data_IF_174830693684
#
_entry.id   IF_174830693684
#
_cell.length_a   1.000
_cell.length_b   1.000
_cell.length_c   1.000
_cell.angle_alpha   90.00
_cell.angle_beta   90.00
_cell.angle_gamma   90.00
#
_symmetry.space_group_name_H-M   'P 1'
#
loop_
_entity.id
_entity.type
_entity.pdbx_description
1 polymer ?
#
# COMPACT_ATOMS: atom_id res chain seq x y z
N UNK A 1 11.77 8.65 -0.76
CA UNK A 1 10.78 7.45 -0.11
C UNK A 1 10.11 8.88 1.21
N UNK A 2 8.64 8.00 1.28
CA UNK A 2 7.62 8.69 2.17
C UNK A 2 7.75 7.61 3.28
N UNK A 3 7.84 8.14 4.93
CA UNK A 3 8.20 6.90 6.02
C UNK A 3 6.61 6.77 6.93
N UNK A 4 6.58 5.39 6.74
CA UNK A 4 4.55 5.52 7.33
C UNK A 4 5.33 4.96 9.06
N UNK A 5 4.39 5.78 9.68
CA UNK A 5 4.17 4.88 11.08
C UNK A 5 2.82 4.18 10.92
N UNK A 6 3.36 3.46 12.37
CA UNK A 6 1.62 2.11 12.32
C UNK A 6 0.41 3.41 12.55
N UNK A 7 -0.03 4.22 12.52
CA UNK A 7 -1.33 5.04 12.29
C UNK A 7 -1.55 5.52 10.69
N UNK A 8 -0.25 5.71 10.11
CA UNK A 8 -0.72 5.88 8.39
C UNK A 8 -1.10 4.30 7.62
N UNK A 9 -0.74 3.44 8.83
CA UNK A 9 -0.93 2.04 7.65
C UNK A 9 -2.39 2.24 7.00
N UNK A 10 -3.60 2.50 8.10
CA UNK A 10 -4.95 2.21 8.27
C UNK A 10 -5.32 2.73 6.54
N UNK A 11 -4.68 3.90 6.55
CA UNK A 11 -5.00 5.45 5.24
C UNK A 11 -4.81 4.57 4.24
N UNK A 12 -2.95 4.36 4.55
CA UNK A 12 -2.44 3.78 3.25
C UNK A 12 -3.44 2.51 2.59
N UNK A 13 -3.63 1.32 3.20
CA UNK A 13 -4.75 -0.20 3.16
C UNK A 13 -5.95 0.49 2.42
N UNK A 14 -6.76 0.89 2.97
CA UNK A 14 -7.85 2.03 2.49
C UNK A 14 -7.84 2.34 1.26
N UNK A 15 -6.68 3.26 0.89
CA UNK A 15 -6.84 3.61 -0.19
C UNK A 15 -5.95 2.76 -1.45
N UNK A 16 -5.09 1.56 -0.82
CA UNK A 16 -4.34 0.76 -2.27
C UNK A 16 -5.54 -0.10 -2.64
N UNK A 17 -6.31 -0.80 -1.13
CA UNK A 17 -7.54 -2.33 -1.64
C UNK A 17 -9.12 -1.40 -2.24
N UNK A 18 -8.97 0.19 -2.27
CA UNK A 18 -9.95 0.46 -2.70
C UNK A 18 -11.22 -0.02 -1.40
N UNK A 19 -11.01 0.19 -0.54
CA UNK A 19 -11.92 -0.17 0.25
C UNK A 19 -13.21 0.74 0.53
N UNK A 20 -12.97 1.87 0.43
CA UNK A 20 -14.09 2.91 0.51
C UNK A 20 -14.13 3.15 -0.88
N UNK A 21 -15.11 4.21 -1.46
CA UNK A 21 -15.72 5.22 -2.31
C UNK A 21 -14.04 6.46 -2.29
N UNK A 22 -13.72 6.87 -3.26
CA UNK A 22 -13.00 7.57 -3.26
C UNK A 22 -13.32 9.63 -3.40
N UNK A 23 -14.12 9.65 -2.78
CA UNK A 23 -14.79 10.93 -3.05
C UNK A 23 -13.86 12.37 -3.48
N UNK A 24 -12.47 12.52 -3.28
CA UNK A 24 -11.41 13.58 -3.05
C UNK A 24 -11.17 13.39 -4.60
N UNK A 25 -10.58 12.48 -4.96
CA UNK A 25 -9.87 12.21 -6.18
C UNK A 25 -10.57 11.23 -7.59
N UNK A 26 -10.97 12.55 -8.07
CA UNK A 26 -11.50 12.30 -9.07
C UNK A 26 -11.16 11.71 -10.27
N UNK A 27 -9.46 11.21 -10.40
CA UNK A 27 -8.95 10.81 -11.53
C UNK A 27 -8.96 9.45 -11.13
N UNK A 28 -9.54 8.39 -10.31
CA UNK A 28 -10.10 7.29 -9.77
C UNK A 28 -11.32 6.99 -10.77
N UNK A 29 -11.15 5.78 -11.53
CA UNK A 29 -12.14 5.24 -11.99
C UNK A 29 -12.30 3.68 -11.60
N UNK A 30 -13.80 3.92 -10.82
CA UNK A 30 -14.09 3.07 -10.24
C UNK A 30 -14.36 2.06 -10.97
N UNK A 31 -14.97 2.02 -11.87
CA UNK A 31 -15.34 0.79 -12.68
C UNK A 31 -14.44 0.07 -13.29
N UNK A 32 -12.88 0.49 -13.12
CA UNK A 32 -11.51 -0.29 -13.83
C UNK A 32 -10.94 -0.76 -12.32
N UNK A 33 -11.46 -0.39 -11.46
CA UNK A 33 -10.65 -1.45 -9.82
C UNK A 33 -10.68 -2.54 -10.12
N UNK A 34 -11.92 -3.31 -10.08
CA UNK A 34 -11.75 -4.99 -10.53
C UNK A 34 -10.51 -5.16 -11.48
N UNK A 35 -10.00 -4.41 -12.46
CA UNK A 35 -8.65 -4.44 -13.16
C UNK A 35 -7.28 -4.31 -11.97
N UNK A 36 -7.21 -3.77 -10.63
CA UNK A 36 -6.12 -4.25 -9.87
C UNK A 36 -5.63 -5.54 -9.49
N UNK A 37 -4.58 -5.12 -9.22
CA UNK A 37 -4.29 -7.11 -8.82
C UNK A 37 -3.00 -6.73 -7.51
N UNK A 38 -2.72 -7.75 -6.92
CA UNK A 38 -1.94 -7.53 -5.52
C UNK A 38 -1.04 -8.55 -6.16
N UNK A 39 -0.26 -8.85 -5.96
CA UNK A 39 1.39 -8.88 -6.48
C UNK A 39 1.59 -10.49 -5.27
N UNK A 40 1.49 -9.81 -3.80
CA UNK A 40 1.75 -10.83 -2.95
C UNK A 40 0.53 -11.81 -2.14
N UNK A 41 -0.90 -11.36 -2.50
CA UNK A 41 -2.00 -11.68 -1.98
C UNK A 41 -2.95 -12.11 -3.21
N UNK A 42 -2.51 -12.43 -4.18
CA UNK A 42 -3.62 -12.79 -5.51
C UNK A 42 -5.07 -13.32 -4.62
N UNK A 43 -5.24 -14.42 -3.55
CA UNK A 43 -6.20 -15.03 -3.41
C UNK A 43 -6.92 -14.43 -2.25
N UNK A 44 -6.25 -13.70 -1.37
CA UNK A 44 -6.98 -13.25 -0.19
C UNK A 44 -7.63 -11.92 -0.35
N UNK A 45 -8.70 -11.91 0.09
CA UNK A 45 -10.03 -10.86 -0.28
C UNK A 45 -10.32 -9.76 0.90
N UNK A 46 -8.76 -9.41 1.38
CA UNK A 46 -8.48 -8.27 2.15
C UNK A 46 -7.54 -8.46 3.69
N UNK A 47 -6.42 -7.84 2.91
CA UNK A 47 -5.10 -7.80 3.91
C UNK A 47 -5.14 -6.95 4.46
N UNK A 48 -4.86 -6.86 6.21
CA UNK A 48 -4.30 -6.00 7.45
C UNK A 48 -2.71 -5.80 6.80
N UNK A 49 -2.47 -5.04 6.60
CA UNK A 49 -1.14 -4.52 6.24
C UNK A 49 -0.48 -4.16 7.86
N UNK A 50 -1.13 -3.85 8.94
CA UNK A 50 -0.55 -3.30 10.05
C UNK A 50 -0.46 -4.86 10.94
N UNK A 51 -1.54 -5.59 11.03
CA UNK A 51 -1.34 -6.92 10.98
C UNK A 51 -0.23 -7.74 10.49
N UNK A 52 0.14 -7.59 9.25
CA UNK A 52 1.06 -8.43 8.90
C UNK A 52 2.32 -7.87 9.34
N UNK A 53 2.72 -6.77 9.10
CA UNK A 53 3.58 -5.81 9.36
C UNK A 53 4.06 -6.40 11.25
N UNK A 54 3.22 -6.38 11.99
CA UNK A 54 3.56 -5.92 13.54
C UNK A 54 3.98 -7.36 13.66
N UNK A 55 3.22 -8.80 12.92
CA UNK A 55 3.62 -9.86 12.89
C UNK A 55 4.81 -10.06 12.78
N UNK A 56 5.82 -9.60 11.64
CA UNK A 56 6.24 -10.08 11.11
C UNK A 56 8.03 -9.15 11.95
N UNK A 57 7.68 -8.18 12.39
CA UNK A 57 8.31 -7.44 13.32
C UNK A 57 8.78 -8.30 14.86
N UNK A 58 7.43 -8.75 15.37
CA UNK A 58 7.06 -9.65 16.17
C UNK A 58 7.79 -10.51 16.46
N UNK A 59 7.93 -11.73 14.97
CA UNK A 59 8.46 -12.83 14.58
C UNK A 59 10.30 -12.69 14.58
N UNK A 60 10.78 -11.51 13.93
CA UNK A 60 12.11 -11.26 13.82
C UNK A 60 12.75 -10.67 15.53
N UNK A 61 11.83 -10.45 16.40
CA UNK A 61 12.55 -10.48 17.98
C UNK A 61 12.41 -8.94 17.83
N UNK A 62 11.75 -8.03 17.27
CA UNK A 62 11.46 -6.60 17.01
C UNK A 62 10.65 -6.02 18.23
N UNK A 63 10.82 -5.26 19.49
CA UNK A 63 10.02 -4.29 20.22
C UNK A 63 9.80 -3.39 19.32
N UNK A 64 9.27 -2.70 18.66
CA UNK A 64 9.14 -1.19 18.21
C UNK A 64 8.58 -0.36 18.81
N UNK A 65 8.84 0.76 19.40
CA UNK A 65 8.28 1.78 19.51
C UNK A 65 6.83 2.15 19.04
N UNK A 66 5.69 3.45 19.40
CA UNK A 66 4.34 3.17 18.87
C UNK A 66 4.69 4.26 17.59
N UNK A 67 5.75 5.17 17.51
CA UNK A 67 6.54 6.43 16.54
C UNK A 67 7.39 5.65 15.59
N UNK A 68 7.94 4.54 15.74
CA UNK A 68 8.42 4.05 14.79
C UNK A 68 8.10 3.43 13.33
N UNK A 69 9.23 3.80 12.48
CA UNK A 69 9.18 3.58 10.98
C UNK A 69 8.37 2.36 10.60
N UNK A 70 7.35 1.77 10.25
CA UNK A 70 6.58 0.46 9.97
C UNK A 70 7.31 0.46 8.50
N UNK A 71 7.06 0.65 7.63
CA UNK A 71 7.36 0.65 6.20
C UNK A 71 7.34 1.84 5.20
N UNK A 72 8.31 1.94 4.27
CA UNK A 72 8.23 2.95 3.33
C UNK A 72 7.77 2.83 2.24
N UNK A 73 6.48 3.14 1.59
CA UNK A 73 5.80 2.46 0.39
C UNK A 73 6.80 2.89 -0.90
N UNK A 74 7.08 2.92 -2.24
CA UNK A 74 7.55 2.77 -3.00
C UNK A 74 6.63 2.71 -4.66
N UNK A 75 6.57 4.20 -4.87
CA UNK A 75 5.68 4.25 -6.55
C UNK A 75 6.53 3.74 -7.20
N UNK A 76 6.37 2.73 -8.38
CA UNK A 76 6.89 2.20 -9.47
C UNK A 76 5.80 2.23 -10.69
N UNK A 77 6.28 3.27 -11.29
CA UNK A 77 5.41 4.27 -12.48
C UNK A 77 6.72 4.29 -13.09
N UNK A 78 6.19 4.00 -14.66
CA UNK A 78 7.07 4.61 -16.10
C UNK A 78 6.77 5.16 -16.91
N UNK A 79 7.25 6.66 -16.83
CA UNK A 79 7.01 7.39 -17.91
C UNK A 79 7.30 7.10 -19.33
N UNK A 80 6.04 6.65 -20.37
CA UNK A 80 5.85 6.38 -21.43
C UNK A 80 6.25 7.41 -22.57
N UNK A 81 5.65 8.90 -22.05
CA UNK A 81 6.47 10.12 -22.65
C UNK A 81 7.65 10.29 -22.75
N UNK A 82 8.42 9.72 -22.15
CA UNK A 82 9.85 9.67 -22.89
C UNK A 82 10.56 8.78 -23.69
N UNK A 83 11.62 9.11 -24.84
CA UNK A 83 11.37 8.12 -25.75
C UNK A 83 12.32 7.27 -25.36
N UNK A 84 11.92 5.50 -25.45
CA UNK A 84 13.01 4.61 -25.18
C UNK A 84 14.35 4.81 -26.15
N UNK A 85 15.36 5.22 -25.57
CA UNK A 85 17.47 4.92 -25.91
C UNK A 85 17.07 3.62 -25.73
N UNK A 86 17.15 2.96 -27.32
CA UNK A 86 17.52 1.91 -27.69
C UNK A 86 18.80 1.90 -28.57
#
# INVERSE_FOLDING_TARGET
>A
MLKFKNADLKGLQIHNERGKESHTNPDIDESRTKLNYDLLHQHQQMIDDKSIINEHISKNGGNEARDSERCRPVLFVHDFSQPRIF
#
